data_IF_382723970169
#
_entry.id   IF_382723970169
#
_cell.length_a   1.000
_cell.length_b   1.000
_cell.length_c   1.000
_cell.angle_alpha   90.00
_cell.angle_beta   90.00
_cell.angle_gamma   90.00
#
_symmetry.space_group_name_H-M   'P 1'
#
loop_
_entity.id
_entity.type
_entity.pdbx_description
1 polymer ?
#
# COMPACT_ATOMS: atom_id res chain seq x y z
N UNK A 1 22.35 -5.72 -32.31
CA UNK A 1 22.86 -4.71 -32.96
C UNK A 1 22.79 -3.61 -31.23
N UNK A 2 24.05 -2.80 -30.63
CA UNK A 2 24.19 -2.31 -29.64
C UNK A 2 23.64 -0.69 -29.30
N UNK A 3 22.73 -0.30 -28.89
CA UNK A 3 21.99 1.37 -28.86
C UNK A 3 23.45 1.99 -28.86
N UNK A 4 23.50 3.05 -29.57
CA UNK A 4 24.65 4.22 -28.99
C UNK A 4 24.51 4.59 -27.43
N UNK A 5 26.06 4.57 -26.73
CA UNK A 5 26.15 4.87 -25.51
C UNK A 5 25.56 6.07 -24.96
N UNK A 6 25.60 7.23 -25.54
CA UNK A 6 24.35 8.51 -25.44
C UNK A 6 23.37 8.38 -24.78
N UNK A 7 22.66 7.58 -25.57
CA UNK A 7 21.20 7.09 -25.85
C UNK A 7 21.15 5.76 -24.34
N UNK A 8 21.76 5.48 -23.82
CA UNK A 8 21.75 4.47 -23.09
C UNK A 8 22.14 5.13 -21.50
N UNK A 9 22.86 5.93 -21.93
CA UNK A 9 23.24 7.09 -20.49
C UNK A 9 22.00 7.71 -20.16
N UNK A 10 21.80 8.07 -21.48
CA UNK A 10 20.47 9.60 -21.27
C UNK A 10 19.18 8.92 -20.32
N UNK A 11 18.54 7.57 -20.84
CA UNK A 11 17.70 6.82 -20.76
C UNK A 11 17.40 6.29 -18.93
N UNK A 12 18.63 5.59 -18.86
CA UNK A 12 19.60 5.52 -16.82
C UNK A 12 19.08 6.69 -16.07
N UNK A 13 19.49 7.75 -16.50
CA UNK A 13 19.22 9.29 -16.19
C UNK A 13 18.14 9.58 -15.66
N UNK A 14 17.42 9.40 -17.20
CA UNK A 14 15.71 10.00 -17.19
C UNK A 14 15.16 9.25 -16.27
N UNK A 15 15.09 7.51 -15.57
CA UNK A 15 14.38 6.51 -15.05
C UNK A 15 14.98 6.41 -13.67
N UNK A 16 16.54 7.11 -13.57
CA UNK A 16 17.53 7.33 -12.11
C UNK A 16 16.56 8.39 -11.37
N UNK A 17 16.29 9.74 -12.23
CA UNK A 17 15.52 10.58 -11.68
C UNK A 17 14.45 10.71 -11.34
N UNK A 18 13.38 9.95 -12.13
CA UNK A 18 12.01 9.29 -11.92
C UNK A 18 12.09 8.83 -10.26
N UNK A 19 13.01 7.52 -10.54
CA UNK A 19 13.10 6.72 -8.97
C UNK A 19 13.25 7.76 -7.93
N UNK A 20 14.48 8.42 -7.92
CA UNK A 20 14.72 9.82 -6.96
C UNK A 20 13.15 10.79 -6.44
N UNK A 21 12.71 11.14 -7.38
CA UNK A 21 11.20 12.17 -7.16
C UNK A 21 9.86 10.70 -6.48
N UNK A 22 10.28 9.40 -7.14
CA UNK A 22 8.97 8.53 -6.63
C UNK A 22 9.43 8.14 -5.12
N UNK A 23 10.64 8.38 -4.91
CA UNK A 23 11.38 8.19 -3.11
C UNK A 23 11.28 9.42 -2.43
N UNK A 24 11.11 10.81 -2.90
CA UNK A 24 10.95 12.16 -2.22
C UNK A 24 9.25 12.21 -2.01
N UNK A 25 8.20 11.60 -3.54
CA UNK A 25 6.83 11.44 -2.94
C UNK A 25 6.29 10.60 -1.56
N UNK A 26 7.17 9.62 -1.52
CA UNK A 26 6.90 8.31 -0.77
C UNK A 26 7.33 8.79 0.93
N UNK A 27 8.55 9.54 1.14
CA UNK A 27 8.63 9.87 2.30
C UNK A 27 7.61 11.45 2.57
N UNK A 28 7.55 12.36 1.78
CA UNK A 28 6.60 13.21 2.12
C UNK A 28 5.15 12.68 2.67
N UNK A 29 4.59 11.75 1.81
CA UNK A 29 3.44 10.95 2.20
C UNK A 29 3.60 10.39 4.06
N UNK A 30 4.89 10.28 3.91
CA UNK A 30 4.80 9.86 5.96
C UNK A 30 4.88 10.72 6.38
N UNK A 31 5.13 12.44 6.07
CA UNK A 31 5.05 13.28 7.20
C UNK A 31 3.68 13.57 7.05
N UNK A 32 2.65 13.62 5.84
CA UNK A 32 1.49 13.75 5.64
C UNK A 32 0.77 13.00 6.91
N UNK A 33 1.23 11.62 6.98
CA UNK A 33 0.28 10.73 7.84
C UNK A 33 1.12 11.16 9.47
N UNK A 34 2.17 11.32 9.83
CA UNK A 34 2.37 12.12 10.81
C UNK A 34 1.59 13.17 11.28
N UNK A 35 1.54 14.04 10.61
CA UNK A 35 0.75 15.10 10.79
C UNK A 35 -0.59 15.20 11.17
N UNK A 36 -1.23 13.76 10.10
CA UNK A 36 -2.72 13.42 10.34
C UNK A 36 -2.98 13.02 11.69
N UNK A 37 -1.99 11.70 11.99
CA UNK A 37 -2.26 11.04 13.06
C UNK A 37 -1.64 10.53 14.07
N UNK A 38 -1.91 10.77 15.18
CA UNK A 38 -1.26 10.71 16.56
C UNK A 38 -1.58 8.95 16.98
N UNK A 39 -1.80 7.89 15.68
CA UNK A 39 -1.74 6.84 16.32
C UNK A 39 -0.74 5.58 15.71
N UNK A 40 -0.58 4.88 16.72
CA UNK A 40 0.44 4.27 17.19
C UNK A 40 1.20 3.32 16.31
N UNK A 41 0.63 3.33 14.68
CA UNK A 41 1.30 2.54 14.07
C UNK A 41 2.41 2.69 13.19
N UNK A 42 3.59 2.62 13.96
CA UNK A 42 4.71 3.06 13.73
C UNK A 42 5.77 2.45 12.62
N UNK A 43 4.99 1.02 12.58
CA UNK A 43 5.97 0.20 12.10
C UNK A 43 6.01 0.62 10.09
N UNK A 44 4.22 0.56 9.67
CA UNK A 44 4.26 1.01 8.34
C UNK A 44 5.08 2.31 8.44
N UNK A 45 4.79 3.19 8.99
CA UNK A 45 5.68 4.23 8.53
C UNK A 45 7.31 4.42 8.42
N UNK A 46 7.66 3.45 9.50
CA UNK A 46 9.37 3.49 9.51
C UNK A 46 9.46 2.44 8.19
N UNK A 47 8.51 1.40 7.78
CA UNK A 47 8.86 0.56 6.46
C UNK A 47 8.94 1.79 5.27
N UNK A 48 7.75 2.26 5.19
CA UNK A 48 7.78 3.59 4.04
C UNK A 48 8.59 4.46 4.17
N UNK A 49 9.09 4.88 5.23
CA UNK A 49 10.10 5.39 4.87
C UNK A 49 11.89 4.88 4.32
N UNK A 50 11.77 4.05 5.30
CA UNK A 50 13.28 3.27 4.72
C UNK A 50 12.88 2.51 3.40
N UNK A 51 11.67 2.38 2.48
CA UNK A 51 11.83 2.05 1.27
C UNK A 51 12.12 2.99 0.49
N UNK A 52 11.35 4.59 1.00
CA UNK A 52 11.50 5.82 0.05
C UNK A 52 13.04 6.31 0.01
N UNK A 53 13.83 6.24 1.68
CA UNK A 53 14.92 6.03 1.34
C UNK A 53 16.49 5.46 0.23
N UNK A 54 16.19 4.32 0.54
CA UNK A 54 16.45 2.83 0.06
C UNK A 54 15.98 3.48 -1.79
N UNK A 55 15.16 3.77 -2.33
CA UNK A 55 14.78 3.99 -3.59
C UNK A 55 15.25 5.41 -3.99
N UNK A 56 15.74 6.37 -3.13
CA UNK A 56 16.63 7.77 -2.90
C UNK A 56 18.07 7.71 -3.44
N UNK A 57 18.82 6.66 -2.76
CA UNK A 57 19.99 5.97 -2.86
C UNK A 57 20.53 5.71 -3.75
N UNK A 58 19.54 4.15 -4.60
CA UNK A 58 19.61 4.02 -5.73
C UNK A 58 19.47 4.62 -6.72
N UNK A 59 18.51 5.76 -7.00
CA UNK A 59 18.81 6.95 -8.12
C UNK A 59 19.50 7.51 -7.75
N UNK A 60 20.49 8.03 -7.18
CA UNK A 60 21.71 8.78 -7.10
C UNK A 60 22.73 7.94 -7.30
N UNK A 61 22.54 6.35 -6.84
CA UNK A 61 23.81 5.47 -7.78
C UNK A 61 24.19 5.50 -8.95
N UNK A 62 22.68 5.64 -9.34
CA UNK A 62 22.49 5.78 -11.01
C UNK A 62 22.87 6.23 -11.72
N UNK A 63 22.19 8.01 -11.35
CA UNK A 63 22.95 9.42 -11.83
C UNK A 63 24.25 9.36 -12.12
N UNK A 64 25.35 9.06 -10.88
CA UNK A 64 26.25 9.13 -10.68
C UNK A 64 27.15 7.88 -11.92
N UNK A 65 26.63 7.03 -11.85
CA UNK A 65 27.11 6.24 -12.93
C UNK A 65 27.16 6.36 -14.06
N UNK A 66 26.15 7.30 -14.59
CA UNK A 66 26.00 7.57 -15.50
C UNK A 66 26.35 9.03 -16.16
N UNK A 67 26.94 10.05 -15.30
CA UNK A 67 27.90 10.84 -14.96
C UNK A 67 29.33 10.44 -15.06
N UNK A 68 30.01 9.97 -14.21
CA UNK A 68 31.52 9.10 -13.83
C UNK A 68 31.13 7.59 -14.17
N UNK A 69 31.44 7.04 -15.09
CA UNK A 69 31.25 5.83 -15.56
C UNK A 69 32.76 5.10 -14.60
N UNK A 70 32.81 5.07 -13.36
CA UNK A 70 33.70 4.28 -12.79
C UNK A 70 33.05 2.97 -12.80
N UNK A 71 33.91 1.43 -13.53
CA UNK A 71 33.54 0.62 -13.08
C UNK A 71 32.87 -0.25 -12.03
N UNK A 72 33.27 0.45 -10.51
CA UNK A 72 33.29 -0.05 -9.66
C UNK A 72 31.27 0.67 -9.64
N UNK A 73 31.22 1.51 -9.45
CA UNK A 73 30.17 2.37 -9.60
C UNK A 73 29.05 1.72 -10.43
N UNK A 74 29.28 1.35 -11.21
CA UNK A 74 27.90 0.46 -12.26
C UNK A 74 28.14 -0.70 -11.80
N UNK A 75 29.03 -1.45 -11.33
CA UNK A 75 28.73 -2.56 -10.80
C UNK A 75 28.00 -2.65 -9.26
N UNK A 76 28.15 -1.50 -8.59
CA UNK A 76 27.44 -1.31 -7.33
C UNK A 76 25.63 -0.98 -7.83
N UNK A 77 25.82 -0.07 -8.60
CA UNK A 77 24.40 -0.20 -9.38
C UNK A 77 23.38 -1.01 -9.43
N UNK A 78 24.37 -2.35 -10.63
CA UNK A 78 23.85 -3.25 -11.08
C UNK A 78 23.45 -4.22 -10.08
N UNK A 79 24.33 -4.51 -9.06
CA UNK A 79 23.92 -5.16 -8.18
C UNK A 79 22.53 -4.92 -7.32
N UNK A 80 22.37 -3.61 -6.56
CA UNK A 80 20.84 -3.04 -6.34
C UNK A 80 20.37 -3.50 -7.16
N UNK A 81 20.26 -2.89 -8.81
CA UNK A 81 19.09 -3.74 -9.56
C UNK A 81 18.28 -4.74 -9.69
N UNK A 82 19.58 -5.57 -9.45
CA UNK A 82 19.23 -6.72 -9.45
C UNK A 82 18.40 -7.16 -8.37
N UNK A 83 18.98 -7.18 -7.44
CA UNK A 83 18.50 -7.11 -5.75
C UNK A 83 17.21 -7.01 -6.15
N UNK A 84 16.66 -5.33 -6.40
CA UNK A 84 15.60 -5.12 -6.35
C UNK A 84 14.39 -5.80 -7.63
N UNK A 85 15.19 -5.41 -8.53
CA UNK A 85 14.51 -6.86 -9.23
C UNK A 85 13.86 -8.32 -8.95
N UNK A 86 14.96 -8.64 -8.49
CA UNK A 86 14.47 -10.34 -7.22
C UNK A 86 13.54 -9.79 -6.49
N UNK A 87 13.23 -9.20 -5.68
CA UNK A 87 12.20 -8.29 -4.92
C UNK A 87 10.81 -8.59 -5.39
N UNK A 88 11.02 -8.05 -6.70
CA UNK A 88 9.54 -7.43 -7.52
C UNK A 88 9.14 -8.34 -7.92
N UNK A 89 10.07 -9.46 -8.81
CA UNK A 89 9.54 -10.50 -8.86
C UNK A 89 9.03 -11.22 -8.05
N UNK A 90 9.58 -11.65 -7.04
CA UNK A 90 9.14 -12.56 -5.45
C UNK A 90 7.96 -11.61 -5.52
N UNK A 91 7.35 -10.93 -5.39
CA UNK A 91 6.14 -9.74 -4.96
C UNK A 91 5.49 -10.17 -5.87
N UNK A 92 5.66 -10.15 -6.97
CA UNK A 92 4.25 -10.09 -8.33
C UNK A 92 4.03 -12.26 -8.50
N UNK A 93 5.46 -13.12 -7.86
CA UNK A 93 4.71 -14.10 -7.72
C UNK A 93 3.77 -14.15 -6.11
N UNK A 94 4.40 -13.52 -5.19
CA UNK A 94 3.38 -13.81 -4.31
C UNK A 94 1.73 -13.07 -4.63
N UNK A 95 1.82 -12.15 -5.14
CA UNK A 95 0.84 -11.44 -5.59
C UNK A 95 -0.41 -12.21 -7.17
N UNK A 96 0.53 -13.19 -7.83
CA UNK A 96 -0.06 -14.24 -8.30
C UNK A 96 -1.10 -15.02 -7.67
N UNK A 97 0.12 -15.93 -6.94
CA UNK A 97 -0.59 -17.24 -5.79
C UNK A 97 -1.67 -16.11 -5.38
N UNK A 98 -1.78 -15.02 -4.51
CA UNK A 98 -2.84 -14.70 -4.12
C UNK A 98 -4.05 -14.40 -4.44
N UNK A 99 -3.84 -13.55 -6.01
CA UNK A 99 -5.29 -13.94 -7.19
C UNK A 99 -5.72 -15.00 -7.49
N UNK A 100 -4.58 -15.91 -7.61
CA UNK A 100 -5.73 -17.14 -7.32
C UNK A 100 -6.17 -18.09 -6.31
N UNK A 101 -5.64 -17.56 -5.45
CA UNK A 101 -6.43 -17.89 -4.38
C UNK A 101 -7.84 -17.23 -3.91
N UNK A 102 -7.80 -15.98 -4.49
CA UNK A 102 -9.15 -15.55 -4.73
C UNK A 102 -9.73 -15.81 -5.84
N UNK A 103 -9.58 -16.04 -6.37
CA UNK A 103 -10.30 -16.78 -7.89
C UNK A 103 -10.33 -17.98 -7.74
N UNK A 104 -9.95 -18.95 -7.19
CA UNK A 104 -10.79 -20.15 -6.67
C UNK A 104 -11.60 -20.36 -6.01
N UNK A 105 -10.66 -19.99 -4.64
CA UNK A 105 -11.53 -20.08 -3.11
C UNK A 105 -13.20 -18.81 -3.43
N UNK A 106 -14.35 -18.85 -3.75
CA UNK A 106 -15.04 -17.89 -3.26
C UNK A 106 -15.35 -18.14 -1.73
N UNK A 107 -14.65 -16.64 -1.31
CA UNK A 107 -14.56 -16.73 0.03
C UNK A 107 -16.04 -16.41 0.67
N UNK A 108 -16.42 -17.51 1.04
CA UNK A 108 -17.66 -17.42 2.26
C UNK A 108 -17.75 -16.46 3.06
N UNK A 109 -18.40 -14.94 3.43
CA UNK A 109 -18.29 -14.30 4.63
C UNK A 109 -18.17 -15.24 6.06
N UNK A 110 -18.00 -16.36 6.39
CA UNK A 110 -18.08 -17.06 7.62
C UNK A 110 -16.38 -17.75 8.01
N UNK A 111 -16.25 -18.20 6.23
CA UNK A 111 -15.08 -19.18 6.39
C UNK A 111 -13.71 -18.54 5.97
N UNK A 112 -13.92 -17.34 5.13
CA UNK A 112 -12.83 -16.53 4.16
C UNK A 112 -11.26 -16.78 5.08
N UNK A 113 -11.02 -17.65 4.56
CA UNK A 113 -9.06 -17.75 4.69
C UNK A 113 -8.19 -16.74 4.93
N UNK A 114 -8.29 -15.42 4.05
CA UNK A 114 -8.20 -14.45 3.73
C UNK A 114 -7.70 -13.69 5.26
N UNK A 115 -6.13 -13.64 6.14
CA UNK A 115 -6.21 -13.19 7.28
C UNK A 115 -6.70 -11.91 8.04
N UNK A 116 -6.67 -11.23 6.65
CA UNK A 116 -7.23 -9.59 6.97
C UNK A 116 -8.66 -10.01 6.80
N UNK A 117 -9.83 -10.63 6.34
CA UNK A 117 -10.88 -10.81 6.21
C UNK A 117 -11.02 -11.35 8.03
N UNK A 118 -10.53 -12.75 8.31
CA UNK A 118 -11.41 -12.31 9.42
C UNK A 118 -11.16 -11.88 10.22
N UNK A 119 -10.01 -11.56 10.77
CA UNK A 119 -9.09 -10.37 11.34
C UNK A 119 -10.13 -8.95 11.24
N UNK A 120 -10.75 -8.87 10.52
CA UNK A 120 -11.86 -7.68 10.51
C UNK A 120 -13.15 -8.23 10.91
N UNK A 121 -13.18 -9.13 10.35
CA UNK A 121 -14.63 -9.68 10.77
C UNK A 121 -14.80 -9.85 12.42
N UNK A 122 -13.59 -10.40 13.05
CA UNK A 122 -13.57 -10.15 14.44
C UNK A 122 -13.35 -9.08 15.24
N UNK A 123 -13.02 -7.52 14.25
CA UNK A 123 -13.04 -6.29 14.77
C UNK A 123 -15.13 -5.83 14.48
N UNK A 124 -15.08 -6.54 13.50
CA UNK A 124 -16.65 -5.94 13.45
C UNK A 124 -17.46 -6.56 14.38
N UNK A 125 -17.25 -7.62 14.40
CA UNK A 125 -18.57 -9.21 15.77
C UNK A 125 -17.65 -8.11 17.41
N UNK A 126 -17.40 -7.92 16.88
CA UNK A 126 -16.78 -7.09 18.90
C UNK A 126 -17.74 -5.95 18.66
N UNK A 127 -17.48 -5.14 17.65
CA UNK A 127 -18.41 -3.54 17.46
C UNK A 127 -19.93 -3.94 17.77
N UNK A 128 -20.05 -4.72 17.40
CA UNK A 128 -21.69 -5.49 17.19
C UNK A 128 -22.39 -5.87 18.61
N UNK A 129 -21.02 -6.37 19.23
CA UNK A 129 -21.22 -6.47 20.60
C UNK A 129 -21.29 -5.62 21.38
N UNK A 130 -20.47 -4.09 21.73
CA UNK A 130 -20.45 -3.30 22.52
C UNK A 130 -21.19 -1.90 22.46
N UNK A 131 -21.00 -1.98 21.07
CA UNK A 131 -21.44 -0.46 20.17
C UNK A 131 -23.05 -0.16 20.87
N UNK A 132 -23.57 0.94 21.07
CA UNK A 132 -24.97 1.10 21.51
C UNK A 132 -25.28 0.05 22.47
N UNK A 133 -24.81 -0.05 23.78
CA UNK A 133 -25.09 -1.28 24.41
C UNK A 133 -24.38 -0.66 25.92
N UNK A 134 -24.46 -1.13 26.87
CA UNK A 134 -24.48 -0.78 28.44
C UNK A 134 -23.52 0.21 29.10
N UNK A 135 -22.34 0.34 28.46
CA UNK A 135 -21.38 0.80 28.41
C UNK A 135 -21.26 2.06 27.05
N UNK A 136 -21.46 1.97 26.44
CA UNK A 136 -21.33 3.21 25.29
C UNK A 136 -22.93 3.70 24.73
N UNK A 137 -23.35 4.66 25.53
CA UNK A 137 -24.94 5.10 24.88
C UNK A 137 -24.81 6.24 23.87
N UNK A 138 -25.52 5.91 22.50
CA UNK A 138 -25.23 6.43 21.52
C UNK A 138 -25.98 7.59 21.11
N UNK A 139 -25.75 9.40 20.06
CA UNK A 139 -26.29 9.72 20.18
C UNK A 139 -27.14 9.53 18.63
N UNK A 140 -28.62 9.97 18.33
CA UNK A 140 -29.51 9.97 17.71
C UNK A 140 -30.14 11.04 17.71
N UNK A 141 -29.40 12.23 16.64
CA UNK A 141 -30.38 12.95 16.02
C UNK A 141 -31.53 12.83 16.03
N UNK A 142 -31.97 12.37 14.94
CA UNK A 142 -33.19 12.52 14.15
C UNK A 142 -33.88 11.09 14.46
N UNK A 143 -34.87 10.79 15.52
CA UNK A 143 -35.26 9.33 16.39
C UNK A 143 -36.33 9.18 15.08
N UNK A 144 -36.81 10.33 14.53
CA UNK A 144 -38.37 9.70 13.40
C UNK A 144 -37.59 9.32 12.23
N UNK A 145 -36.52 9.19 11.68
CA UNK A 145 -35.48 8.26 10.41
C UNK A 145 -35.49 6.78 10.77
N UNK A 146 -35.50 6.36 12.23
CA UNK A 146 -35.30 5.09 12.73
C UNK A 146 -36.76 3.78 12.41
N UNK A 147 -36.19 3.02 12.65
CA UNK A 147 -37.36 1.87 12.57
C UNK A 147 -37.53 1.52 14.29
N UNK A 148 -38.62 1.83 14.89
CA UNK A 148 -38.76 1.57 15.91
C UNK A 148 -38.87 0.32 16.19
N UNK A 149 -39.44 -1.16 15.32
CA UNK A 149 -38.45 -2.35 15.88
C UNK A 149 -37.52 -2.43 16.20
N UNK A 150 -36.18 -1.82 16.02
CA UNK A 150 -35.05 -1.88 16.28
C UNK A 150 -34.52 -1.10 17.81
N UNK A 151 -35.80 0.08 17.78
CA UNK A 151 -35.16 1.08 19.17
C UNK A 151 -36.08 -0.10 20.57
N UNK A 152 -37.00 -0.37 20.26
CA UNK A 152 -37.98 -0.83 20.80
C UNK A 152 -37.56 -2.30 21.47
N UNK A 153 -37.27 -2.39 20.67
CA UNK A 153 -36.63 -4.49 21.03
C UNK A 153 -35.25 -4.18 21.69
N UNK A 154 -34.95 -3.44 22.20
CA UNK A 154 -33.27 -3.06 23.28
C UNK A 154 -32.12 -3.20 23.03
N UNK A 155 -31.98 -3.56 20.87
CA UNK A 155 -30.97 -3.49 20.56
C UNK A 155 -30.23 -2.99 21.01
N UNK A 156 -30.46 -1.51 21.16
CA UNK A 156 -29.46 -0.26 21.15
C UNK A 156 -29.78 0.91 22.44
N UNK A 157 -28.50 1.32 22.71
CA UNK A 157 -28.78 2.14 23.83
C UNK A 157 -28.30 3.44 23.06
N UNK A 158 -29.47 4.71 23.18
CA UNK A 158 -29.34 5.69 23.00
C UNK A 158 -29.87 6.78 23.56
N UNK A 159 -29.31 8.09 22.91
CA UNK A 159 -30.20 9.55 23.38
C UNK A 159 -30.33 10.18 22.49
N UNK A 160 -31.28 11.46 22.60
CA UNK A 160 -31.42 12.26 21.69
C UNK A 160 -30.72 13.40 22.04
N UNK A 161 -30.43 13.48 23.15
CA UNK A 161 -29.66 14.27 24.19
C UNK A 161 -28.41 14.42 23.96
N UNK A 162 -28.12 15.56 23.24
CA UNK A 162 -25.84 15.28 22.79
C UNK A 162 -25.39 15.49 24.51
N UNK A 163 -25.79 16.11 25.48
CA UNK A 163 -25.44 16.37 26.89
C UNK A 163 -25.01 15.29 27.45
N UNK A 164 -25.84 14.09 27.24
CA UNK A 164 -25.80 12.72 28.00
C UNK A 164 -24.52 11.81 27.18
N UNK A 165 -25.01 12.05 25.97
CA UNK A 165 -23.82 11.82 25.12
C UNK A 165 -23.74 11.95 23.58
N UNK A 166 -22.14 12.18 23.49
CA UNK A 166 -22.03 12.69 21.94
C UNK A 166 -21.00 11.49 21.06
N UNK A 167 -21.41 10.42 21.63
CA UNK A 167 -21.16 8.68 20.62
C UNK A 167 -21.85 8.76 19.41
N UNK A 168 -21.22 9.10 18.37
CA UNK A 168 -21.69 8.68 16.92
C UNK A 168 -21.16 7.46 16.32
N UNK A 169 -20.09 7.32 17.00
CA UNK A 169 -19.19 5.93 16.35
C UNK A 169 -18.73 5.37 17.52
N UNK A 170 -17.88 4.17 16.56
CA UNK A 170 -17.39 3.07 17.85
C UNK A 170 -15.86 3.45 18.26
N UNK A 171 -15.50 4.15 18.14
CA UNK A 171 -13.93 4.62 18.12
C UNK A 171 -14.00 5.86 19.13
N UNK A 172 -14.90 6.39 19.19
CA UNK A 172 -15.34 7.27 20.84
C UNK A 172 -15.85 6.56 21.97
N UNK A 173 -16.26 4.74 21.77
CA UNK A 173 -16.81 4.01 23.07
C UNK A 173 -15.20 3.66 24.16
N UNK A 174 -15.47 4.27 25.36
CA UNK A 174 -14.44 4.68 26.30
C UNK A 174 -13.40 2.74 26.60
N UNK A 175 -14.41 1.84 25.99
CA UNK A 175 -14.23 0.53 26.42
C UNK A 175 -13.40 0.29 24.58
N UNK A 176 -12.96 0.55 23.54
CA UNK A 176 -12.67 -0.06 22.68
C UNK A 176 -11.44 -0.62 22.94
N UNK A 177 -11.53 -1.71 21.92
CA UNK A 177 -10.18 -2.77 21.52
C UNK A 177 -9.51 -2.21 20.26
N UNK A 178 -8.45 -2.30 20.18
CA UNK A 178 -7.89 -2.29 19.07
C UNK A 178 -7.80 -3.50 18.31
N UNK A 179 -8.55 -4.03 17.61
CA UNK A 179 -8.21 -5.84 16.97
C UNK A 179 -7.25 -5.50 16.24
N UNK A 180 -6.33 -5.93 15.82
CA UNK A 180 -5.61 -6.18 14.66
C UNK A 180 -6.92 -6.40 13.65
N UNK A 181 -6.92 -5.89 12.37
CA UNK A 181 -7.48 -6.09 11.45
C UNK A 181 -7.48 -4.59 10.16
N UNK A 182 -8.15 -4.64 9.58
CA UNK A 182 -8.53 -3.45 8.43
C UNK A 182 -8.85 -2.34 9.28
N UNK A 183 -8.07 -0.91 9.32
CA UNK A 183 -8.17 -0.11 9.87
C UNK A 183 -9.81 0.66 10.19
N UNK A 184 -10.12 1.10 11.56
CA UNK A 184 -10.89 1.42 11.49
C UNK A 184 -11.85 2.90 10.46
N UNK A 185 -10.92 3.48 9.83
CA UNK A 185 -11.15 4.30 9.34
C UNK A 185 -11.67 3.90 7.51
N UNK A 186 -10.83 3.16 7.51
CA UNK A 186 -11.44 2.07 6.52
C UNK A 186 -12.48 1.07 6.68
N UNK A 187 -12.97 0.76 7.36
CA UNK A 187 -14.11 0.05 7.64
C UNK A 187 -15.48 1.44 7.38
N UNK A 188 -15.38 2.31 8.42
CA UNK A 188 -15.97 3.47 8.24
C UNK A 188 -15.95 4.31 6.66
N UNK A 189 -15.32 4.04 6.12
CA UNK A 189 -15.08 4.38 4.77
C UNK A 189 -16.33 3.59 4.16
N UNK A 190 -16.21 2.14 4.00
CA UNK A 190 -16.64 1.59 3.41
C UNK A 190 -18.29 1.42 3.78
N UNK A 191 -18.39 1.74 4.99
CA UNK A 191 -19.89 1.90 5.75
C UNK A 191 -20.23 3.14 4.60
N UNK A 192 -20.13 3.87 4.65
CA UNK A 192 -20.09 5.33 3.97
C UNK A 192 -20.31 5.26 2.95
N UNK A 193 -19.87 4.51 2.23
CA UNK A 193 -19.24 4.35 0.37
C UNK A 193 -20.22 3.59 0.16
N UNK A 194 -20.75 2.49 0.33
CA UNK A 194 -21.71 1.51 -0.04
C UNK A 194 -23.24 1.23 0.94
N UNK A 195 -23.16 2.06 2.29
CA UNK A 195 -25.05 2.44 3.29
C UNK A 195 -24.82 0.88 3.24
N UNK A 196 -23.50 0.30 4.25
CA UNK A 196 -23.49 -1.32 4.40
C UNK A 196 -23.18 -0.67 5.87
N UNK A 197 -23.54 -1.77 7.14
CA UNK A 197 -23.17 -2.39 8.32
C UNK A 197 -23.10 -3.46 8.69
N UNK A 198 -22.06 -4.10 9.33
CA UNK A 198 -22.09 -5.30 9.68
C UNK A 198 -21.60 -6.48 8.47
N UNK A 199 -20.61 -7.38 8.86
CA UNK A 199 -19.85 -8.26 8.00
C UNK A 199 -20.68 -9.08 7.43
N UNK A 200 -20.78 -10.65 7.67
CA UNK A 200 -21.78 -10.78 6.90
C UNK A 200 -23.45 -10.58 6.89
N UNK A 201 -24.19 -10.11 7.51
CA UNK A 201 -25.45 -9.44 7.80
C UNK A 201 -25.30 -8.20 7.89
N UNK A 202 -26.45 -7.61 7.23
CA UNK A 202 -26.48 -5.97 7.78
C UNK A 202 -27.30 -5.75 9.16
N UNK A 203 -26.34 -4.81 9.52
CA UNK A 203 -26.42 -4.36 11.22
C UNK A 203 -27.47 -2.82 10.70
N UNK A 204 -28.19 -3.19 11.84
CA UNK A 204 -29.38 -2.11 12.03
C UNK A 204 -28.75 -0.42 12.08
N UNK A 205 -27.26 0.05 12.34
CA UNK A 205 -26.34 0.93 12.51
C UNK A 205 -24.85 0.91 11.81
N UNK A 206 -25.08 2.12 11.36
CA UNK A 206 -23.19 2.19 11.29
C UNK A 206 -22.44 1.72 12.52
N UNK A 207 -21.32 1.18 12.71
CA UNK A 207 -20.41 0.72 13.71
C UNK A 207 -19.67 1.92 13.51
N UNK A 208 -18.59 1.95 12.55
CA UNK A 208 -17.63 2.52 12.53
C UNK A 208 -17.69 3.74 11.85
N UNK A 209 -18.52 4.45 11.21
CA UNK A 209 -19.16 5.88 10.68
C UNK A 209 -20.08 5.95 11.57
N UNK A 210 -20.79 7.23 10.85
CA UNK A 210 -21.52 7.91 11.94
C UNK A 210 -23.16 7.55 11.59
N UNK A 211 -23.61 6.93 13.00
CA UNK A 211 -25.04 6.48 13.30
C UNK A 211 -25.87 7.39 12.19
N UNK A 212 -25.85 8.34 12.77
CA UNK A 212 -26.77 9.48 12.16
C UNK A 212 -26.83 9.79 10.61
N UNK A 213 -26.02 8.77 9.97
CA UNK A 213 -26.25 8.64 8.23
C UNK A 213 -27.36 8.62 7.92
N UNK A 214 -28.33 7.34 8.87
CA UNK A 214 -29.17 6.76 8.50
C UNK A 214 -29.14 5.34 8.86
N UNK A 215 -29.91 4.80 8.17
CA UNK A 215 -29.78 2.87 8.03
C UNK A 215 -29.28 1.99 6.93
N UNK A 216 -28.10 1.66 7.43
CA UNK A 216 -27.44 1.24 6.82
C UNK A 216 -28.12 -0.25 6.00
N UNK A 217 -27.99 -0.80 4.38
CA UNK A 217 -29.34 -1.36 3.89
C UNK A 217 -28.46 -3.20 3.66
N UNK A 218 -27.44 -3.04 3.79
CA UNK A 218 -26.65 -4.04 3.24
C UNK A 218 -25.98 -4.48 3.72
N UNK A 219 -24.84 -5.36 3.76
CA UNK A 219 -24.02 -6.32 4.84
C UNK A 219 -22.16 -5.76 4.38
N UNK A 220 -21.40 -5.66 4.85
CA UNK A 220 -19.81 -4.82 3.81
C UNK A 220 -19.63 -6.05 3.43
N UNK A 221 -19.68 -7.72 3.53
CA UNK A 221 -18.66 -8.20 3.26
C UNK A 221 -18.58 -8.16 1.61
N UNK A 222 -19.91 -8.28 0.96
CA UNK A 222 -19.64 -8.26 -0.26
C UNK A 222 -18.74 -6.90 -0.92
N UNK A 223 -18.30 -6.22 -0.28
CA UNK A 223 -17.98 -4.78 -0.98
C UNK A 223 -16.67 -4.87 -0.64
N UNK A 224 -16.17 -5.37 0.60
CA UNK A 224 -14.82 -5.65 0.89
C UNK A 224 -13.94 -6.14 0.21
N UNK A 225 -15.01 -7.61 -0.36
CA UNK A 225 -14.78 -8.77 -1.10
C UNK A 225 -14.08 -7.97 -2.28
N UNK A 226 -15.32 -7.24 -2.99
CA UNK A 226 -15.01 -6.75 -4.32
C UNK A 226 -13.70 -5.58 -4.08
N UNK A 227 -13.59 -4.76 -3.12
CA UNK A 227 -12.78 -4.13 -3.49
C UNK A 227 -11.31 -4.24 -3.16
N UNK A 228 -11.30 -5.66 -1.85
CA UNK A 228 -9.94 -6.07 -2.09
C UNK A 228 -9.44 -7.00 -3.00
N UNK A 229 -10.27 -7.66 -3.80
CA UNK A 229 -10.22 -8.14 -5.35
C UNK A 229 -9.55 -6.67 -6.71
N UNK A 230 -10.10 -5.92 -6.42
CA UNK A 230 -10.01 -4.60 -7.44
C UNK A 230 -8.58 -4.63 -6.99
N UNK A 231 -8.62 -3.99 -6.13
CA UNK A 231 -7.26 -3.65 -5.55
C UNK A 231 -5.87 -4.89 -5.37
N UNK A 232 -6.10 -5.93 -5.11
CA UNK A 232 -5.22 -6.86 -5.43
C UNK A 232 -4.72 -7.18 -7.18
N UNK A 233 -5.92 -7.08 -8.12
CA UNK A 233 -5.56 -7.48 -9.58
C UNK A 233 -5.23 -5.76 -9.93
N UNK A 234 -5.26 -4.72 -9.53
CA UNK A 234 -4.65 -3.19 -9.68
C UNK A 234 -3.14 -3.64 -9.06
N UNK A 235 -2.90 -3.43 -8.29
CA UNK A 235 -1.66 -4.31 -7.82
C UNK A 235 -0.62 -4.72 -8.93
N UNK A 236 -1.39 -5.93 -8.94
CA UNK A 236 -0.85 -7.20 -9.75
C UNK A 236 -0.59 -6.23 -11.14
N UNK A 237 -1.19 -5.51 -11.84
CA UNK A 237 -1.10 -4.71 -12.93
C UNK A 237 -0.10 -4.34 -12.60
N UNK A 238 -0.13 -3.11 -12.00
CA UNK A 238 1.24 -2.30 -11.79
C UNK A 238 2.43 -2.89 -11.53
N UNK A 239 2.70 -3.81 -10.60
CA UNK A 239 4.04 -4.37 -10.35
C UNK A 239 4.21 -5.27 -11.64
N UNK A 240 3.58 -5.77 -12.68
CA UNK A 240 4.00 -6.29 -13.46
C UNK A 240 4.29 -5.23 -14.45
N UNK A 241 4.35 -4.08 -14.70
CA UNK A 241 4.50 -2.60 -15.48
C UNK A 241 6.02 -2.65 -14.77
N UNK A 242 5.90 -2.69 -13.43
CA UNK A 242 7.81 -2.48 -12.54
C UNK A 242 8.56 -3.33 -13.28
N UNK A 243 7.82 -5.08 -13.10
CA UNK A 243 8.95 -5.94 -13.41
C UNK A 243 9.51 -5.62 -14.90
N UNK A 244 8.73 -5.27 -15.60
CA UNK A 244 8.49 -5.30 -17.34
C UNK A 244 9.85 -4.02 -17.54
N UNK A 245 9.74 -2.69 -16.78
CA UNK A 245 10.64 -1.35 -17.15
C UNK A 245 11.57 -1.94 -15.89
N UNK A 246 11.92 -2.36 -14.81
CA UNK A 246 13.20 -3.08 -14.46
C UNK A 246 14.32 -4.14 -16.06
N UNK A 247 13.31 -5.20 -16.32
CA UNK A 247 14.17 -5.93 -17.04
C UNK A 247 14.82 -4.64 -17.70
N UNK A 248 14.09 -4.03 -18.77
CA UNK A 248 14.43 -2.92 -20.02
C UNK A 248 15.98 -2.34 -18.80
N UNK A 249 15.68 -1.55 -17.74
CA UNK A 249 17.13 -0.99 -17.06
C UNK A 249 18.03 -2.07 -16.74
N UNK A 250 18.07 -3.41 -16.44
CA UNK A 250 18.88 -3.99 -16.34
C UNK A 250 19.65 -4.44 -17.47
N UNK A 251 18.55 -4.81 -18.29
CA UNK A 251 19.33 -4.50 -19.93
C UNK A 251 20.36 -3.63 -20.41
N UNK A 252 19.75 -2.59 -20.41
CA UNK A 252 20.61 -1.09 -20.34
C UNK A 252 21.66 -0.91 -19.61
N UNK A 253 21.66 -1.64 -17.85
CA UNK A 253 22.86 -1.64 -16.81
C UNK A 253 23.87 -2.39 -17.67
N UNK A 254 23.41 -3.83 -17.92
CA UNK A 254 24.85 -4.64 -18.34
C UNK A 254 25.25 -4.35 -20.13
N UNK A 255 24.48 -3.80 -20.39
CA UNK A 255 25.08 -2.27 -21.66
C UNK A 255 25.98 -1.68 -21.60
N UNK A 256 25.74 -0.79 -20.28
CA UNK A 256 26.41 0.10 -20.31
C UNK A 256 28.22 -0.48 -19.59
N UNK A 257 28.02 -1.66 -18.65
CA UNK A 257 28.53 -1.86 -18.61
C UNK A 257 30.05 -2.98 -19.61
N UNK A 258 29.03 -3.53 -20.11
CA UNK A 258 30.01 -3.86 -21.31
C UNK A 258 30.69 -2.78 -22.60
N UNK A 259 29.84 -1.86 -22.78
CA UNK A 259 30.56 -1.03 -23.53
C UNK A 259 31.59 -0.03 -22.91
N UNK A 260 31.42 0.17 -21.67
CA UNK A 260 32.40 0.73 -20.92
C UNK A 260 33.92 0.57 -20.61
N UNK A 261 33.42 -1.02 -20.47
CA UNK A 261 34.60 -2.09 -20.24
C UNK A 261 35.08 -2.32 -21.85
N UNK A 262 34.72 -1.96 -22.83
CA UNK A 262 34.95 -1.94 -24.08
C UNK A 262 35.94 -0.69 -24.90
N UNK A 263 35.79 0.33 -24.45
CA UNK A 263 35.89 1.62 -24.37
C UNK A 263 37.69 2.36 -23.42
N UNK A 264 37.37 1.54 -22.11
CA UNK A 264 38.84 1.30 -21.27
C UNK A 264 39.75 0.76 -22.19
N UNK A 265 39.39 -0.79 -22.01
CA UNK A 265 40.43 -1.52 -23.61
C UNK A 265 41.00 -0.69 -24.64
N UNK A 266 40.27 -0.33 -25.42
CA UNK A 266 40.56 0.95 -26.76
C UNK A 266 41.29 2.13 -26.47
N UNK A 267 41.39 2.76 -25.23
CA UNK A 267 42.11 3.74 -24.55
C UNK A 267 43.47 3.30 -24.50
N UNK A 268 43.20 2.53 -23.60
CA UNK A 268 44.81 1.95 -22.94
C UNK A 268 45.92 1.28 -24.05
N UNK A 269 45.53 0.58 -24.92
CA UNK A 269 46.25 0.48 -26.18
C UNK A 269 47.15 1.03 -27.21
N UNK A 270 46.25 2.41 -27.46
CA UNK A 270 46.82 3.40 -28.13
C UNK A 270 48.07 4.02 -27.31
N UNK A 271 47.74 4.18 -25.79
CA UNK A 271 48.61 5.26 -24.61
C UNK A 271 50.13 3.84 -24.63
N UNK A 272 49.96 2.79 -24.34
CA UNK A 272 50.73 1.82 -24.40
C UNK A 272 51.98 1.76 -25.65
N UNK A 273 50.91 1.59 -26.22
CA UNK A 273 52.03 1.79 -27.97
C UNK A 273 52.49 2.97 -28.42
N UNK A 274 51.76 3.78 -27.61
CA UNK A 274 52.63 5.50 -27.64
C UNK A 274 53.55 5.47 -26.81
N UNK A 275 53.76 4.80 -26.03
CA UNK A 275 55.26 4.63 -24.80
C UNK A 275 55.51 3.95 -25.19
N UNK A 276 55.46 2.89 -25.82
CA UNK A 276 56.85 1.84 -26.42
C UNK A 276 56.95 2.36 -27.67
N UNK A 277 56.60 3.03 -28.86
CA UNK A 277 57.17 3.84 -29.67
C UNK A 277 58.15 5.16 -29.27
N UNK A 278 58.11 5.50 -27.91
CA UNK A 278 59.15 6.19 -28.06
C UNK A 278 60.18 5.62 -27.39
N UNK A 279 60.05 4.71 -26.73
CA UNK A 279 61.75 3.83 -26.55
C UNK A 279 62.44 3.43 -27.71
#
# INVERSE_FOLDING_TARGET
MCLPLKFIQLFIRINCFCLIILGIIMISQVFMTLNESLSNDGDGIVFTFSVGLAVIIIGASGLLSSYCPNFSIIFIYSCFVIFIGVLAVYITITLTVLKNQLLSNKFDCKTSQLPAAQKTKEQILWAETQFCKYDCICYIEKIQDWNPDYLENNRIQYTTNKDISDIIQYQKCKKWIKIDGASNTYIASLEEKYNCSGWCKSHPVYLFSNINNGIPKDACYPYFEQEYEYYVNKSYLDYLIVDFLYLFNLCFAICQCYQTSRNKKSRIYPQIFYELALQ
#
